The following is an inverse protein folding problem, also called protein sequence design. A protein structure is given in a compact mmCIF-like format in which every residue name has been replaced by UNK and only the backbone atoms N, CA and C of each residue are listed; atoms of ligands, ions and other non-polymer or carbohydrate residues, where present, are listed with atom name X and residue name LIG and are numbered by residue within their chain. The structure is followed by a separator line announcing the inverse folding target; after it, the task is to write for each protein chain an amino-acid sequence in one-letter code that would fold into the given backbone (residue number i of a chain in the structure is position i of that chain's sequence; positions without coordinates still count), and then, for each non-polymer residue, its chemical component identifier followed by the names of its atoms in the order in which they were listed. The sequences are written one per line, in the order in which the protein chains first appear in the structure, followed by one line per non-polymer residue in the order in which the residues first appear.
data_IF_166377806111
#
_entry.id   IF_166377806111
#
_cell.length_a   1.000
_cell.length_b   1.000
_cell.length_c   1.000
_cell.angle_alpha   90.00
_cell.angle_beta   90.00
_cell.angle_gamma   90.00
#
_symmetry.space_group_name_H-M   'P 1'
#
loop_
_entity.id
_entity.type
_entity.pdbx_description
1 polymer ?
#
# COMPACT_ATOMS: atom_id res chain seq x y z
N UNK A 1 5.52 11.70 -4.31
CA UNK A 1 5.69 10.96 -6.00
C UNK A 1 4.34 12.27 -6.78
N UNK A 2 4.89 12.88 -7.96
CA UNK A 2 3.80 13.46 -8.08
C UNK A 2 2.82 13.01 -8.88
N UNK A 3 1.41 12.77 -8.55
CA UNK A 3 0.65 12.52 -9.64
C UNK A 3 0.67 13.27 -11.44
N UNK A 4 0.82 12.15 -12.04
CA UNK A 4 0.72 12.64 -13.16
C UNK A 4 -0.18 13.58 -13.78
N UNK A 5 -1.41 13.25 -13.13
CA UNK A 5 -2.85 14.17 -13.49
C UNK A 5 -2.58 15.36 -12.57
N UNK A 6 -2.04 15.37 -11.84
CA UNK A 6 -1.25 16.76 -10.99
C UNK A 6 -0.30 17.52 -11.80
N UNK A 7 0.52 16.71 -12.21
CA UNK A 7 1.46 17.55 -13.06
C UNK A 7 1.19 17.58 -14.39
N UNK A 8 -0.18 17.28 -14.91
CA UNK A 8 -0.73 17.75 -16.46
C UNK A 8 -1.96 18.99 -16.01
N UNK A 9 -2.16 19.15 -14.69
CA UNK A 9 -3.31 19.57 -14.39
C UNK A 9 -4.60 19.42 -15.26
N UNK A 10 -4.75 17.87 -15.23
CA UNK A 10 -6.18 17.26 -15.76
C UNK A 10 -7.36 17.71 -14.63
N UNK A 11 -8.28 18.00 -15.36
CA UNK A 11 -9.54 18.15 -14.73
C UNK A 11 -10.29 16.86 -14.39
N UNK A 12 -10.89 16.67 -13.12
CA UNK A 12 -11.21 15.38 -12.70
C UNK A 12 -12.13 14.19 -13.75
N UNK A 13 -12.78 15.06 -14.90
CA UNK A 13 -13.42 14.44 -15.90
C UNK A 13 -12.31 13.56 -16.52
N UNK A 14 -11.36 14.87 -17.44
CA UNK A 14 -10.25 13.78 -17.95
C UNK A 14 -9.84 12.74 -17.01
N UNK A 15 -8.88 12.64 -15.85
CA UNK A 15 -8.68 11.37 -15.28
C UNK A 15 -9.23 10.70 -15.23
N UNK A 16 -10.88 10.57 -14.91
CA UNK A 16 -11.73 9.58 -15.40
C UNK A 16 -11.62 9.17 -16.40
N UNK A 17 -11.72 9.80 -17.86
CA UNK A 17 -11.74 9.19 -18.71
C UNK A 17 -10.06 8.77 -18.97
N UNK A 18 -9.32 9.45 -18.70
CA UNK A 18 -7.93 8.11 -18.98
C UNK A 18 -7.97 6.82 -17.80
N UNK A 19 -8.05 6.95 -16.53
CA UNK A 19 -8.51 5.52 -16.28
C UNK A 19 -9.45 4.74 -16.73
N UNK A 20 -10.47 5.33 -17.18
CA UNK A 20 -11.23 4.08 -18.02
C UNK A 20 -11.15 3.78 -19.30
N UNK A 21 -10.24 4.26 -19.92
CA UNK A 21 -9.34 3.73 -21.59
C UNK A 21 -7.98 3.42 -21.00
N UNK A 22 -7.61 2.80 -19.80
CA UNK A 22 -6.76 2.12 -18.94
C UNK A 22 -7.76 0.58 -19.05
N UNK A 23 -9.02 0.44 -18.82
CA UNK A 23 -9.54 -0.56 -18.48
C UNK A 23 -10.05 -1.50 -19.52
N UNK A 24 -9.15 -3.20 -19.56
CA UNK A 24 -9.50 -3.98 -20.40
C UNK A 24 -10.33 -4.87 -19.90
N UNK A 25 -10.94 -5.56 -20.64
CA UNK A 25 -11.85 -6.82 -20.24
C UNK A 25 -13.07 -6.86 -19.37
N UNK A 26 -13.32 -7.50 -18.23
CA UNK A 26 -14.36 -7.54 -17.20
C UNK A 26 -14.35 -6.13 -16.95
N UNK A 27 -13.04 -5.48 -16.51
CA UNK A 27 -13.06 -4.07 -15.83
C UNK A 27 -13.68 -2.83 -16.93
N UNK A 28 -13.86 -3.05 -18.49
CA UNK A 28 -14.09 -2.61 -19.49
C UNK A 28 -15.50 -2.52 -19.53
N UNK A 29 -15.74 -4.32 -19.38
CA UNK A 29 -17.33 -4.17 -19.45
C UNK A 29 -18.24 -3.47 -18.09
N UNK A 30 -18.16 -4.01 -17.06
CA UNK A 30 -18.18 -3.45 -15.88
C UNK A 30 -18.74 -2.11 -15.90
N UNK A 31 -17.52 -1.16 -16.26
CA UNK A 31 -17.25 0.12 -16.50
C UNK A 31 -18.85 0.52 -17.46
N UNK A 32 -18.96 0.17 -18.67
CA UNK A 32 -20.00 -0.04 -19.55
C UNK A 32 -21.22 0.24 -18.66
N UNK A 33 -21.54 -0.45 -17.84
CA UNK A 33 -22.83 -0.50 -16.50
C UNK A 33 -22.59 0.25 -15.77
N UNK A 34 -21.91 0.76 -15.37
CA UNK A 34 -21.78 1.93 -14.30
C UNK A 34 -21.85 3.37 -15.40
N UNK A 35 -20.99 3.40 -16.28
CA UNK A 35 -21.98 4.62 -17.42
C UNK A 35 -23.23 4.92 -17.22
N UNK A 36 -23.63 3.88 -17.32
CA UNK A 36 -24.87 4.12 -17.75
C UNK A 36 -25.94 4.26 -16.73
N UNK A 37 -25.95 3.35 -15.77
CA UNK A 37 -25.87 4.07 -14.30
C UNK A 37 -25.90 5.25 -14.25
N UNK A 38 -24.61 6.10 -14.18
CA UNK A 38 -24.48 7.31 -14.11
C UNK A 38 -24.83 8.80 -15.06
N UNK A 39 -25.19 7.95 -16.04
CA UNK A 39 -25.55 8.96 -17.08
C UNK A 39 -27.42 9.18 -16.54
N UNK A 40 -28.15 7.93 -16.08
CA UNK A 40 -29.62 8.36 -15.58
C UNK A 40 -29.28 8.83 -14.53
N UNK A 41 -28.40 8.72 -13.72
CA UNK A 41 -28.77 9.48 -11.84
C UNK A 41 -28.07 10.70 -12.12
N UNK A 42 -27.63 11.38 -13.36
CA UNK A 42 -27.01 12.52 -13.15
C UNK A 42 -25.49 12.73 -12.94
N UNK A 43 -24.61 11.40 -12.14
CA UNK A 43 -23.97 11.19 -11.50
C UNK A 43 -22.67 12.25 -11.90
N UNK A 44 -21.87 12.88 -10.81
CA UNK A 44 -20.64 13.65 -11.43
C UNK A 44 -19.46 13.33 -11.69
N UNK A 45 -18.99 13.44 -13.14
CA UNK A 45 -18.13 12.42 -13.45
C UNK A 45 -16.25 13.25 -12.84
N UNK A 46 -16.51 12.80 -11.45
CA UNK A 46 -15.56 13.08 -10.47
C UNK A 46 -14.66 11.67 -10.34
N UNK A 47 -13.35 11.94 -9.98
CA UNK A 47 -12.19 11.06 -9.69
C UNK A 47 -12.96 10.07 -8.48
N UNK A 48 -13.33 10.95 -7.19
CA UNK A 48 -13.97 10.22 -5.84
C UNK A 48 -15.39 9.62 -6.59
N UNK A 49 -16.34 9.75 -6.93
CA UNK A 49 -17.31 8.86 -7.51
C UNK A 49 -17.02 7.74 -8.35
N UNK A 50 -15.62 7.64 -9.52
CA UNK A 50 -14.94 7.02 -9.87
C UNK A 50 -14.59 5.69 -8.50
N UNK A 51 -13.39 6.31 -8.03
CA UNK A 51 -13.13 5.09 -7.20
C UNK A 51 -13.83 4.53 -6.23
N UNK A 52 -14.88 5.24 -5.45
CA UNK A 52 -15.83 4.91 -5.09
C UNK A 52 -16.36 3.70 -5.72
N UNK A 53 -17.27 3.30 -6.62
CA UNK A 53 -17.53 2.69 -8.02
C UNK A 53 -16.66 1.41 -7.98
N UNK A 54 -15.51 1.66 -8.26
CA UNK A 54 -14.41 0.77 -8.36
C UNK A 54 -13.96 -0.27 -7.35
N UNK A 55 -13.57 0.59 -6.25
CA UNK A 55 -13.60 -0.32 -5.11
C UNK A 55 -14.53 -0.69 -4.44
N UNK A 56 -15.92 -0.55 -4.48
CA UNK A 56 -17.36 -1.35 -4.22
C UNK A 56 -16.79 -2.42 -4.82
N UNK A 57 -16.68 -2.55 -6.26
CA UNK A 57 -16.61 -4.14 -7.42
C UNK A 57 -15.21 -4.77 -6.91
N UNK A 58 -13.92 -3.99 -6.56
CA UNK A 58 -12.43 -4.99 -6.98
C UNK A 58 -11.87 -4.28 -5.71
N UNK A 59 -12.39 -4.15 -4.65
CA UNK A 59 -11.58 -4.01 -3.62
C UNK A 59 -12.99 -4.06 -2.43
N UNK A 60 -13.71 -5.11 -2.20
CA UNK A 60 -14.70 -4.83 -1.22
C UNK A 60 -13.96 -4.76 0.14
N UNK A 61 -14.63 -4.59 1.37
CA UNK A 61 -14.84 -4.80 2.33
C UNK A 61 -13.55 -6.19 2.76
N UNK A 62 -14.03 -7.61 2.60
CA UNK A 62 -13.12 -8.70 2.51
C UNK A 62 -12.02 -8.98 1.64
N UNK A 63 -11.48 -8.45 0.54
CA UNK A 63 -10.41 -7.99 0.01
C UNK A 63 -9.35 -7.00 0.75
N UNK A 64 -9.99 -6.08 1.30
CA UNK A 64 -9.15 -5.25 1.84
C UNK A 64 -8.97 -5.67 3.39
N UNK A 65 -9.77 -6.74 4.06
CA UNK A 65 -9.69 -7.25 5.13
C UNK A 65 -8.25 -8.26 5.02
N UNK A 66 -8.30 -8.82 3.61
CA UNK A 66 -7.20 -9.99 3.26
C UNK A 66 -5.52 -8.85 3.28
N UNK A 67 -5.89 -7.88 2.86
CA UNK A 67 -4.83 -7.30 2.38
C UNK A 67 -4.43 -6.86 3.56
N UNK A 68 -4.66 -5.96 4.77
CA UNK A 68 -4.97 -5.82 6.02
C UNK A 68 -3.74 -7.07 6.63
N UNK A 69 -4.46 -7.74 6.40
CA UNK A 69 -3.84 -9.75 7.42
C UNK A 69 -2.79 -9.40 6.52
N UNK A 70 -2.48 -9.72 5.00
CA UNK A 70 -1.22 -9.77 4.61
C UNK A 70 0.19 -8.65 5.01
N UNK A 71 -0.58 -7.51 5.46
CA UNK A 71 1.17 -6.79 6.11
C UNK A 71 0.53 -7.41 7.86
N UNK A 72 -0.42 -7.71 8.23
CA UNK A 72 -0.43 -8.00 9.64
C UNK A 72 0.58 -9.50 9.84
N UNK A 73 0.49 -10.09 9.09
CA UNK A 73 1.23 -11.60 9.18
C UNK A 73 2.48 -11.30 7.98
N UNK A 74 2.99 -10.10 7.40
CA UNK A 74 4.24 -9.94 6.90
C UNK A 74 5.35 -10.45 7.99
N UNK A 75 5.91 -10.82 7.62
CA UNK A 75 7.43 -11.57 8.70
C UNK A 75 8.81 -11.58 7.59
N UNK A 76 9.81 -11.38 7.89
CA UNK A 76 11.22 -11.50 6.62
C UNK A 76 11.31 -12.83 6.55
N UNK A 77 11.51 -13.42 7.38
CA UNK A 77 11.38 -14.84 6.89
C UNK A 77 12.59 -15.40 6.54
N UNK A 78 12.59 -16.03 4.78
CA UNK A 78 13.56 -16.35 3.77
C UNK A 78 13.98 -14.87 3.72
N UNK A 79 13.37 -13.67 3.56
CA UNK A 79 13.62 -12.51 2.82
C UNK A 79 15.32 -12.03 3.10
N UNK A 80 15.66 -11.27 1.84
CA UNK A 80 16.57 -9.81 3.09
C UNK A 80 16.30 -9.26 3.73
N UNK A 81 16.62 -8.39 4.54
CA UNK A 81 16.06 -6.98 5.25
C UNK A 81 15.77 -6.24 4.36
N UNK A 82 16.26 -5.80 3.20
CA UNK A 82 15.67 -5.40 1.49
C UNK A 82 14.41 -5.87 1.32
N UNK A 83 14.36 -6.79 0.74
CA UNK A 83 13.40 -7.75 0.18
C UNK A 83 11.65 -7.26 1.23
N UNK A 84 12.39 -7.39 2.43
CA UNK A 84 11.03 -7.21 3.67
C UNK A 84 10.77 -5.93 3.78
N UNK A 85 11.88 -5.24 4.12
CA UNK A 85 11.19 -3.73 4.09
C UNK A 85 10.35 -3.09 2.51
N UNK A 86 10.55 -4.07 1.42
CA UNK A 86 9.93 -3.29 0.56
C UNK A 86 8.62 -4.00 0.59
N UNK A 87 8.77 -5.27 0.59
CA UNK A 87 6.71 -5.60 0.82
C UNK A 87 6.36 -5.01 1.88
N UNK A 88 6.79 -4.82 3.12
CA UNK A 88 6.58 -3.79 4.18
C UNK A 88 6.06 -2.81 3.89
N UNK A 89 6.70 -1.53 3.07
CA UNK A 89 6.24 -0.22 2.76
C UNK A 89 5.18 -0.12 1.63
N UNK A 90 5.09 -1.73 0.75
CA UNK A 90 3.74 -1.84 -0.02
C UNK A 90 2.81 -2.23 0.06
N UNK A 91 2.57 -2.97 1.21
CA UNK A 91 1.52 -3.27 2.25
C UNK A 91 1.17 -2.28 3.45
N UNK A 92 2.27 -1.69 3.61
CA UNK A 92 1.64 -1.12 4.70
C UNK A 92 0.16 0.15 5.11
N UNK A 93 -0.01 0.78 3.22
CA UNK A 93 -1.05 1.09 2.89
C UNK A 93 -1.91 1.24 3.11
N UNK A 94 -2.47 -0.43 3.39
CA UNK A 94 -3.61 -1.28 3.74
C UNK A 94 -4.02 -1.25 5.18
N UNK A 95 -3.04 -1.05 5.63
CA UNK A 95 -3.24 -0.85 7.64
C UNK A 95 -2.52 0.58 7.77
N UNK A 96 -2.82 1.68 7.38
CA UNK A 96 -2.35 2.95 7.87
C UNK A 96 -2.31 3.21 9.55
N UNK A 97 -3.68 2.64 10.66
CA UNK A 97 -3.62 2.43 11.84
C UNK A 97 -2.52 1.91 12.38
N UNK A 98 -1.66 0.86 12.04
CA UNK A 98 -0.40 0.06 12.31
C UNK A 98 0.91 0.76 12.10
N UNK A 99 1.06 1.65 11.33
CA UNK A 99 2.05 2.32 10.84
C UNK A 99 2.05 4.01 11.27
N UNK A 100 0.61 4.22 11.55
CA UNK A 100 0.40 5.86 12.46
C UNK A 100 1.04 6.90 13.02
N UNK A 101 1.89 6.24 13.70
CA UNK A 101 2.95 7.02 14.45
C UNK A 101 4.59 6.17 13.99
N UNK A 102 5.57 7.16 13.85
CA UNK A 102 7.24 6.54 13.59
C UNK A 102 7.61 5.62 14.79
N UNK A 103 6.61 5.61 15.47
CA UNK A 103 7.09 4.56 16.79
C UNK A 103 6.83 3.62 16.68
N UNK A 104 4.74 3.44 16.32
CA UNK A 104 4.37 2.24 15.99
C UNK A 104 4.75 1.32 14.41
N UNK A 105 5.27 2.30 13.56
CA UNK A 105 6.08 1.72 12.53
C UNK A 105 7.43 1.33 12.71
N UNK A 106 8.39 1.68 13.52
CA UNK A 106 9.50 1.44 13.75
C UNK A 106 8.75 -0.17 14.59
N UNK A 107 8.19 -0.33 15.41
CA UNK A 107 7.61 -1.27 16.26
C UNK A 107 7.48 -2.90 15.58
N UNK A 108 6.58 -2.17 14.45
CA UNK A 108 5.39 -2.86 13.69
C UNK A 108 6.77 -3.77 12.83
N UNK A 109 7.47 -2.93 11.99
CA UNK A 109 8.75 -3.46 11.61
C UNK A 109 9.26 -4.64 11.94
N UNK A 110 10.30 -4.10 13.59
CA UNK A 110 11.13 -4.75 14.05
C UNK A 110 10.43 -6.24 14.32
N UNK A 111 9.05 -5.87 14.81
CA UNK A 111 8.61 -7.45 15.46
C UNK A 111 7.88 -8.22 14.02
N UNK A 112 8.17 -7.63 12.81
CA UNK A 112 8.35 -8.95 11.54
C UNK A 112 9.69 -9.32 10.81
N UNK A 113 10.90 -8.76 11.39
CA UNK A 113 12.12 -9.12 11.58
C UNK A 113 12.55 -10.55 12.09
N UNK A 114 13.61 -11.40 11.86
CA UNK A 114 13.94 -12.19 12.02
C UNK A 114 14.58 -12.26 13.76
N UNK A 115 14.53 -13.54 14.55
CA UNK A 115 14.63 -13.27 16.04
C UNK A 115 15.85 -13.09 16.43
N UNK A 116 17.15 -13.09 15.26
CA UNK A 116 18.51 -12.78 15.70
C UNK A 116 18.49 -11.22 15.40
N UNK A 117 18.17 -10.68 14.75
CA UNK A 117 17.87 -9.20 14.67
C UNK A 117 17.16 -8.55 15.42
N UNK A 118 16.00 -9.62 15.81
CA UNK A 118 15.49 -8.58 16.94
C UNK A 118 16.14 -8.35 17.76
N UNK A 119 16.49 -9.36 18.13
CA UNK A 119 17.54 -9.07 19.20
C UNK A 119 18.59 -8.24 19.55
N UNK A 120 19.43 -7.98 18.42
CA UNK A 120 20.38 -7.11 18.10
C UNK A 120 19.63 -5.78 18.02
N UNK A 121 18.64 -5.30 17.82
CA UNK A 121 17.99 -4.17 17.57
C UNK A 121 17.35 -3.81 18.96
N UNK A 122 17.02 -4.87 19.73
CA UNK A 122 16.89 -4.44 21.30
C UNK A 122 17.10 -3.69 22.18
N UNK A 123 18.60 -3.59 22.06
CA UNK A 123 19.51 -2.85 22.95
C UNK A 123 19.50 -1.72 22.22
N UNK A 124 18.97 -1.28 20.78
CA UNK A 124 19.49 0.17 20.52
C UNK A 124 18.04 1.07 20.95
N UNK A 125 18.86 2.27 20.78
CA UNK A 125 17.22 3.05 20.75
C UNK A 125 16.77 3.77 19.45
N UNK A 126 15.87 3.39 19.10
CA UNK A 126 15.59 3.24 17.35
C UNK A 126 14.14 4.27 17.45
N UNK A 127 14.02 5.35 17.24
CA UNK A 127 12.58 6.37 16.91
C UNK A 127 12.09 5.95 15.39
N UNK A 128 13.03 6.25 14.64
CA UNK A 128 12.85 6.33 13.16
C UNK A 128 13.14 5.14 12.27
N UNK A 129 11.98 5.06 11.34
CA UNK A 129 12.14 3.68 10.14
C UNK A 129 13.77 3.82 9.27
N UNK A 130 13.95 4.68 9.20
CA UNK A 130 14.91 4.52 8.61
C UNK A 130 16.39 3.59 8.87
N UNK A 131 16.38 4.54 10.42
CA UNK A 131 17.53 4.17 11.32
C UNK A 131 17.37 2.43 11.75
N UNK A 132 15.97 2.50 11.87
CA UNK A 132 15.86 0.42 12.38
C UNK A 132 16.15 0.01 10.99
N UNK A 133 15.65 0.18 9.74
CA UNK A 133 15.85 -0.44 8.26
C UNK A 133 17.64 0.07 8.20
N UNK A 134 18.24 0.33 8.50
CA UNK A 134 19.73 0.57 8.08
C UNK A 134 20.58 -0.16 8.89
N UNK A 135 20.09 -0.22 10.62
CA UNK A 135 20.15 -1.37 11.44
C UNK A 135 20.46 -2.64 10.92
N UNK A 136 19.22 -2.85 10.94
CA UNK A 136 18.75 -4.61 10.07
C UNK A 136 19.39 -5.32 9.44
N UNK A 137 19.94 -3.81 7.76
CA UNK A 137 20.82 -3.98 7.28
C UNK A 137 22.54 -4.62 7.49
N UNK A 138 22.76 -3.51 8.52
CA UNK A 138 23.80 -3.57 9.31
C UNK A 138 24.22 -4.95 9.63
N UNK A 139 23.28 -6.13 10.59
CA UNK A 139 23.18 -6.97 11.60
C UNK A 139 23.37 -8.25 10.05
N UNK A 140 22.51 -7.91 9.43
CA UNK A 140 21.70 -9.17 8.37
C UNK A 140 23.68 -9.44 7.63
N UNK A 141 23.89 -8.28 7.20
CA UNK A 141 25.37 -8.03 6.29
C UNK A 141 26.70 -9.06 7.44
N UNK A 142 26.74 -8.52 8.79
CA UNK A 142 27.35 -8.97 9.33
C UNK A 142 27.58 -10.65 10.04
N UNK A 143 26.15 -11.07 9.90
CA UNK A 143 25.77 -12.73 9.99
C UNK A 143 26.59 -13.62 9.11
N UNK A 144 26.29 -13.06 7.37
CA UNK A 144 26.65 -13.67 6.19
C UNK A 144 28.29 -14.00 6.33
N UNK A 145 28.97 -14.10 7.82
CA UNK A 145 30.33 -14.18 7.51
C UNK A 145 30.52 -15.74 8.34
#
# INVERSE_FOLDING_TARGET
MIDIFAALHYSEERQVTFAVFQLEGAARSWWNVIRMKWDREQTPRTWVNFVRDFNAKYFPPLVQEKKEDEFIRLRQGTQSVAEYESQFTRLSKFAPELILTEQRRVRRFIQGLNVEIQKDLAVAQINIFSDAVEKALRVENAGFK
#
